data_IF_675075666329
#
_entry.id   IF_675075666329
#
_cell.length_a   1.000
_cell.length_b   1.000
_cell.length_c   1.000
_cell.angle_alpha   90.00
_cell.angle_beta   90.00
_cell.angle_gamma   90.00
#
_symmetry.space_group_name_H-M   'P 1'
#
loop_
_entity.id
_entity.type
_entity.pdbx_description
1 polymer ?
#
# COMPACT_ATOMS: atom_id res chain seq x y z
N UNK A 1 -12.65 -12.59 -17.79
CA UNK A 1 -11.76 -11.85 -16.47
C UNK A 1 -12.84 -12.16 -15.22
N UNK A 2 -12.48 -13.32 -14.61
CA UNK A 2 -13.13 -13.51 -13.36
C UNK A 2 -12.97 -13.12 -11.96
N UNK A 3 -13.36 -11.83 -11.66
CA UNK A 3 -13.11 -11.86 -10.36
C UNK A 3 -13.72 -12.34 -9.24
N UNK A 4 -12.42 -13.06 -8.60
CA UNK A 4 -12.70 -14.39 -7.82
C UNK A 4 -12.50 -13.66 -6.28
N UNK A 5 -13.44 -12.92 -6.09
CA UNK A 5 -13.78 -12.33 -4.94
C UNK A 5 -15.21 -11.34 -4.64
N UNK A 6 -16.45 -12.15 -5.11
CA UNK A 6 -17.40 -12.33 -5.04
C UNK A 6 -18.22 -12.65 -3.96
N UNK A 7 -17.60 -12.26 -2.40
CA UNK A 7 -17.70 -12.70 -1.79
C UNK A 7 -18.35 -14.10 -1.06
N UNK A 8 -18.33 -14.51 0.01
CA UNK A 8 -18.93 -15.77 0.12
C UNK A 8 -20.18 -15.30 0.73
N UNK A 9 -20.72 -16.86 0.07
CA UNK A 9 -22.25 -16.70 0.18
C UNK A 9 -23.36 -16.26 1.49
N UNK A 10 -24.26 -15.71 1.58
CA UNK A 10 -25.12 -14.88 2.36
C UNK A 10 -25.00 -15.75 3.91
N UNK A 11 -23.98 -16.77 4.39
CA UNK A 11 -24.29 -17.08 5.59
C UNK A 11 -23.06 -16.00 6.39
N UNK A 12 -22.22 -15.77 5.95
CA UNK A 12 -21.38 -14.78 6.19
C UNK A 12 -21.63 -13.06 5.97
N UNK A 13 -21.87 -12.87 7.44
CA UNK A 13 -21.97 -11.01 7.56
C UNK A 13 -20.83 -10.91 7.25
N UNK A 14 -20.20 -10.13 6.73
CA UNK A 14 -19.46 -8.77 5.88
C UNK A 14 -19.64 -8.12 6.37
N UNK A 15 -18.33 -7.37 7.40
CA UNK A 15 -19.13 -6.04 8.49
C UNK A 15 -19.44 -4.59 8.10
N UNK A 16 -18.65 -4.26 6.53
CA UNK A 16 -18.38 -3.52 5.75
C UNK A 16 -18.95 -3.29 4.48
N UNK A 17 -19.07 -4.34 3.69
CA UNK A 17 -19.70 -4.86 2.40
C UNK A 17 -20.88 -4.83 2.39
N UNK A 18 -21.61 -3.51 1.47
CA UNK A 18 -23.04 -3.78 0.82
C UNK A 18 -24.27 -3.70 1.92
N UNK A 19 -23.88 -2.95 3.71
CA UNK A 19 -25.05 -3.33 4.17
C UNK A 19 -26.07 -2.02 4.77
N UNK A 20 -27.30 -1.78 4.29
CA UNK A 20 -28.46 -1.41 4.95
C UNK A 20 -27.94 -0.65 6.47
N UNK A 21 -27.39 -1.09 7.26
CA UNK A 21 -26.77 -1.09 8.46
C UNK A 21 -25.50 -0.15 8.52
N UNK A 22 -24.95 0.11 7.41
CA UNK A 22 -23.50 1.04 7.46
C UNK A 22 -23.81 2.47 8.02
N UNK A 23 -23.56 3.48 8.81
CA UNK A 23 -23.81 4.47 9.49
C UNK A 23 -23.28 5.23 7.74
N UNK A 24 -24.07 6.45 7.65
CA UNK A 24 -24.01 7.11 6.22
C UNK A 24 -22.54 8.22 6.89
N UNK A 25 -21.44 7.55 5.80
CA UNK A 25 -20.09 8.57 6.27
C UNK A 25 -20.21 10.21 6.00
N UNK A 26 -19.93 10.83 7.25
CA UNK A 26 -19.69 12.54 7.14
C UNK A 26 -18.99 13.00 5.49
N UNK A 27 -19.35 14.24 5.12
CA UNK A 27 -18.47 14.69 4.21
C UNK A 27 -17.24 14.15 4.58
N UNK A 28 -16.05 14.94 5.99
CA UNK A 28 -15.22 15.03 6.60
C UNK A 28 -14.60 13.22 6.26
N UNK A 29 -15.03 12.23 6.09
CA UNK A 29 -14.66 11.08 7.08
C UNK A 29 -14.62 10.67 5.45
N UNK A 30 -15.89 11.10 4.21
CA UNK A 30 -15.55 10.59 2.47
C UNK A 30 -14.34 11.37 2.31
N UNK A 31 -13.80 12.32 2.87
CA UNK A 31 -12.98 13.21 1.64
C UNK A 31 -11.39 12.44 2.61
N UNK A 32 -11.27 12.02 3.78
CA UNK A 32 -10.54 10.72 4.64
C UNK A 32 -10.39 9.80 3.72
N UNK A 33 -11.11 9.06 3.70
CA UNK A 33 -11.23 7.45 2.60
C UNK A 33 -10.72 8.06 1.49
N UNK A 34 -11.32 8.76 0.44
CA UNK A 34 -10.95 8.97 -0.83
C UNK A 34 -9.19 9.54 -0.72
N UNK A 35 -8.91 10.33 0.18
CA UNK A 35 -7.44 10.74 0.11
C UNK A 35 -6.50 9.46 0.45
N UNK A 36 -6.95 8.63 1.05
CA UNK A 36 -6.15 7.45 1.92
C UNK A 36 -6.65 6.10 0.60
N UNK A 37 -7.84 5.99 -0.11
CA UNK A 37 -7.78 5.07 -0.87
C UNK A 37 -6.71 5.58 -2.44
N UNK A 38 -6.36 7.10 -2.35
CA UNK A 38 -5.61 6.99 -3.65
C UNK A 38 -4.14 6.44 -2.81
N UNK A 39 -3.60 6.98 -1.99
CA UNK A 39 -2.37 6.49 -1.53
C UNK A 39 -2.36 5.06 -1.61
N UNK A 40 -3.35 4.25 -0.99
CA UNK A 40 -3.74 2.42 -1.42
C UNK A 40 -3.10 2.15 -2.43
N UNK A 41 -4.10 2.87 -3.85
CA UNK A 41 -4.25 2.36 -4.85
C UNK A 41 -2.63 2.22 -5.73
N UNK A 42 -1.95 3.31 -5.01
CA UNK A 42 0.00 3.19 -5.45
C UNK A 42 0.24 2.37 -5.24
N UNK A 43 0.55 2.04 -4.01
CA UNK A 43 0.85 0.58 -3.31
C UNK A 43 -0.18 -0.86 -3.31
N UNK A 44 -1.17 -1.08 -3.99
CA UNK A 44 -1.60 -1.89 -4.59
C UNK A 44 -1.47 -2.19 -6.03
N UNK A 45 -1.47 -0.82 -6.95
CA UNK A 45 -0.68 -1.19 -8.26
C UNK A 45 0.58 -1.93 -8.56
N UNK A 46 1.32 -1.16 -7.73
CA UNK A 46 2.92 -1.79 -7.53
C UNK A 46 2.91 -2.94 -7.41
N UNK A 47 2.10 -3.50 -6.12
CA UNK A 47 2.50 -4.89 -6.03
C UNK A 47 1.36 -6.20 -7.27
N UNK A 48 0.15 -5.47 -7.30
CA UNK A 48 -0.23 -5.92 -9.23
C UNK A 48 0.96 -6.22 -9.97
N UNK A 49 1.96 -5.11 -10.31
CA UNK A 49 2.58 -5.27 -11.00
C UNK A 49 4.02 -6.23 -10.80
N UNK A 50 4.31 -6.02 -9.61
CA UNK A 50 5.18 -7.35 -9.01
C UNK A 50 4.98 -8.06 -8.60
N UNK A 51 3.82 -8.52 -8.41
CA UNK A 51 3.34 -9.75 -8.09
C UNK A 51 3.70 -11.10 -9.39
N UNK A 52 3.15 -10.71 -10.65
CA UNK A 52 3.27 -11.34 -11.75
C UNK A 52 5.20 -11.59 -11.63
N UNK A 53 5.59 -12.35 -11.41
CA UNK A 53 6.78 -13.30 -10.85
C UNK A 53 7.89 -12.76 -12.15
N UNK A 54 7.91 -11.63 -12.66
CA UNK A 54 9.05 -11.05 -13.83
C UNK A 54 10.22 -10.45 -12.65
N UNK A 55 11.30 -11.01 -13.00
CA UNK A 55 12.63 -10.70 -11.85
C UNK A 55 12.91 -9.27 -12.41
N UNK A 56 12.83 -8.61 -11.72
CA UNK A 56 12.66 -7.47 -11.81
C UNK A 56 14.87 -7.17 -11.20
N UNK A 57 15.29 -6.91 -12.21
CA UNK A 57 16.84 -6.83 -11.86
C UNK A 57 16.95 -5.38 -10.51
N UNK A 58 17.48 -6.12 -9.85
CA UNK A 58 17.42 -5.43 -8.74
C UNK A 58 17.38 -4.05 -8.85
N UNK A 59 16.25 -3.07 -8.17
CA UNK A 59 15.96 -1.71 -8.79
C UNK A 59 16.95 -0.53 -8.72
N UNK A 60 18.01 -0.82 -7.64
CA UNK A 60 19.22 -0.12 -7.91
C UNK A 60 19.99 0.04 -8.79
N UNK A 61 20.65 -1.36 -9.69
CA UNK A 61 21.09 -1.58 -10.96
C UNK A 61 20.16 -0.88 -12.16
N UNK A 62 19.25 -0.74 -12.76
CA UNK A 62 18.40 -0.29 -13.27
C UNK A 62 18.27 1.39 -13.24
N UNK A 63 17.82 2.13 -12.37
CA UNK A 63 18.02 3.54 -12.02
C UNK A 63 19.15 3.88 -11.01
N UNK A 64 20.37 4.94 -11.37
CA UNK A 64 20.71 5.61 -10.46
C UNK A 64 20.16 6.54 -9.52
N UNK A 65 19.02 7.14 -9.62
CA UNK A 65 18.64 7.69 -8.56
C UNK A 65 17.93 6.67 -7.65
N UNK A 66 17.46 6.01 -7.48
CA UNK A 66 17.26 4.81 -6.92
C UNK A 66 18.55 4.50 -5.87
N UNK A 67 19.55 4.12 -6.38
CA UNK A 67 20.97 4.14 -5.84
C UNK A 67 20.84 5.09 -4.65
N UNK A 68 20.98 6.18 -5.54
CA UNK A 68 21.27 7.23 -4.52
C UNK A 68 20.40 8.11 -3.14
N UNK A 69 18.81 7.36 -3.44
CA UNK A 69 18.12 7.15 -2.50
C UNK A 69 18.04 6.55 -0.74
N UNK A 70 18.50 4.85 -2.22
CA UNK A 70 18.78 4.28 -0.64
C UNK A 70 19.94 3.96 0.04
N UNK A 71 21.22 4.66 -0.51
CA UNK A 71 22.27 5.38 0.07
C UNK A 71 22.15 6.48 0.96
N UNK A 72 21.24 7.40 0.65
CA UNK A 72 20.95 8.97 1.94
C UNK A 72 19.83 8.05 2.96
N UNK A 73 19.13 6.83 2.45
CA UNK A 73 18.36 6.38 3.87
C UNK A 73 19.61 5.75 4.93
N UNK A 74 20.00 4.55 3.85
CA UNK A 74 21.00 4.09 5.03
C UNK A 74 22.28 4.62 5.76
N UNK A 75 22.62 5.81 4.98
CA UNK A 75 23.77 7.05 5.72
C UNK A 75 22.84 7.87 6.71
N UNK A 76 21.32 7.96 6.83
CA UNK A 76 20.78 8.69 7.72
C UNK A 76 20.52 7.56 8.91
N UNK A 77 19.75 6.62 8.34
CA UNK A 77 19.78 4.78 9.62
C UNK A 77 21.03 4.66 10.45
N UNK A 78 22.17 5.07 9.69
CA UNK A 78 22.67 5.06 10.63
C UNK A 78 23.42 5.79 11.57
N UNK A 79 22.99 7.24 11.13
CA UNK A 79 23.17 8.23 11.73
C UNK A 79 22.04 8.52 13.27
N UNK A 80 21.28 8.29 12.67
CA UNK A 80 20.09 7.79 14.19
C UNK A 80 20.33 6.45 14.76
N UNK A 81 20.61 5.81 14.26
CA UNK A 81 20.81 4.12 15.35
C UNK A 81 21.87 4.68 15.71
N UNK A 82 22.95 5.41 15.81
CA UNK A 82 23.91 5.48 16.48
C UNK A 82 23.80 6.88 17.65
N UNK A 83 23.06 7.93 17.09
CA UNK A 83 22.28 8.51 18.21
C UNK A 83 21.61 8.38 19.45
N UNK A 84 20.76 6.91 19.08
CA UNK A 84 20.25 6.45 20.18
C UNK A 84 20.59 4.90 21.06
N UNK A 85 22.21 5.02 20.49
CA UNK A 85 22.95 3.96 21.27
C UNK A 85 23.79 4.25 22.42
N UNK A 86 23.40 5.19 22.77
CA UNK A 86 24.10 6.05 23.95
C UNK A 86 23.14 6.54 25.29
#
# INVERSE_FOLDING_TARGET
MTFADQGAGGAIRTPFKRHHRRPKLSRRQKVVNRAHAKIRAGGERAIATLKPGRSWPNCAAAHPRATAIVQAILALHHVEANRYAG
#
